data_IF_989412780079
#
_entry.id   IF_989412780079
#
_cell.length_a   1.000
_cell.length_b   1.000
_cell.length_c   1.000
_cell.angle_alpha   90.00
_cell.angle_beta   90.00
_cell.angle_gamma   90.00
#
_symmetry.space_group_name_H-M   'P 1'
#
loop_
_entity.id
_entity.type
_entity.pdbx_description
1 polymer ?
#
# COMPACT_ATOMS: atom_id res chain seq x y z
N UNK A 1 11.65 20.04 -8.70
CA UNK A 1 10.60 19.63 -7.10
C UNK A 1 9.91 20.50 -6.68
N UNK A 2 9.81 21.42 -7.63
CA UNK A 2 8.29 22.28 -7.32
C UNK A 2 6.93 22.15 -8.20
N UNK A 3 6.89 21.60 -9.53
CA UNK A 3 5.93 21.24 -10.17
C UNK A 3 5.11 20.30 -8.98
N UNK A 4 5.40 19.43 -8.41
CA UNK A 4 4.40 18.51 -7.81
C UNK A 4 4.00 18.82 -6.41
N UNK A 5 4.56 20.29 -5.85
CA UNK A 5 3.91 20.83 -4.96
C UNK A 5 2.62 21.69 -5.17
N UNK A 6 2.74 22.01 -6.16
CA UNK A 6 1.49 22.99 -6.72
C UNK A 6 0.12 21.83 -6.71
N UNK A 7 0.65 20.44 -7.55
CA UNK A 7 -0.88 20.01 -7.75
C UNK A 7 -1.40 19.47 -6.08
N UNK A 8 -0.55 19.12 -4.89
CA UNK A 8 -1.10 19.21 -3.34
C UNK A 8 -1.86 20.37 -3.03
N UNK A 9 -1.19 21.59 -3.08
CA UNK A 9 -1.90 22.78 -3.13
C UNK A 9 -2.94 22.75 -4.04
N UNK A 10 -3.28 22.61 -5.03
CA UNK A 10 -4.67 22.88 -6.03
C UNK A 10 -5.77 22.18 -5.46
N UNK A 11 -5.31 21.02 -4.66
CA UNK A 11 -6.59 20.05 -3.91
C UNK A 11 -6.54 19.91 -1.99
N UNK A 12 -5.47 21.40 -1.80
CA UNK A 12 -5.51 21.65 -0.92
C UNK A 12 -5.46 20.70 0.37
N UNK A 13 -3.85 19.53 -0.29
CA UNK A 13 -3.07 18.49 0.62
C UNK A 13 -1.84 18.92 0.75
N UNK A 14 -1.40 18.27 1.93
CA UNK A 14 0.24 17.81 2.46
C UNK A 14 0.86 17.09 1.02
N UNK A 15 1.86 17.47 0.45
CA UNK A 15 2.95 16.10 -0.11
C UNK A 15 2.83 14.76 0.84
N UNK A 16 2.36 14.53 1.38
CA UNK A 16 2.55 13.24 1.76
C UNK A 16 0.84 12.43 2.09
N UNK A 17 0.47 13.31 1.23
CA UNK A 17 -1.05 12.72 1.48
C UNK A 17 -1.05 11.43 1.14
N UNK A 18 -2.19 10.51 1.23
CA UNK A 18 -2.55 9.23 1.05
C UNK A 18 -3.52 9.35 -0.17
N UNK A 19 -3.20 8.58 -1.13
CA UNK A 19 -4.37 8.35 -2.07
C UNK A 19 -5.58 8.38 -2.28
N UNK A 20 -6.34 7.76 -0.84
CA UNK A 20 -7.40 7.84 -0.12
C UNK A 20 -8.17 9.12 -0.29
N UNK A 21 -7.09 10.27 0.10
CA UNK A 21 -7.11 11.91 0.47
C UNK A 21 -7.04 12.37 -0.65
N UNK A 22 -6.48 12.06 -1.25
CA UNK A 22 -6.56 12.83 -2.85
C UNK A 22 -7.44 11.85 -3.50
N UNK A 23 -7.92 11.08 -3.64
CA UNK A 23 -9.34 10.81 -4.07
C UNK A 23 -10.78 11.05 -3.42
N UNK A 24 -10.26 11.41 -2.23
CA UNK A 24 -11.66 12.41 -1.33
C UNK A 24 -11.79 13.51 -1.67
N UNK A 25 -10.72 14.40 -1.52
CA UNK A 25 -10.37 15.49 -1.74
C UNK A 25 -11.10 15.93 -3.30
N UNK A 26 -10.18 15.36 -4.29
CA UNK A 26 -10.75 15.50 -5.28
C UNK A 26 -12.56 15.25 -6.26
N UNK A 27 -13.32 14.34 -5.30
CA UNK A 27 -14.06 14.10 -5.24
C UNK A 27 -15.36 15.19 -4.76
N UNK A 28 -14.64 15.51 -3.38
CA UNK A 28 -15.41 17.08 -2.42
C UNK A 28 -15.09 18.32 -3.54
N UNK A 29 -14.13 18.32 -4.17
CA UNK A 29 -13.93 19.59 -4.79
C UNK A 29 -14.65 19.98 -6.30
N UNK A 30 -14.60 18.61 -7.05
CA UNK A 30 -15.33 18.50 -8.37
C UNK A 30 -17.01 18.63 -7.94
N UNK A 31 -17.11 18.07 -6.77
CA UNK A 31 -19.31 18.24 -6.43
C UNK A 31 -18.76 20.10 -5.61
N UNK A 32 -18.34 20.32 -5.22
CA UNK A 32 -18.45 21.67 -5.02
C UNK A 32 -18.32 22.75 -6.34
N UNK A 33 -17.33 22.28 -7.05
CA UNK A 33 -17.28 23.73 -8.12
C UNK A 33 -17.70 23.40 -9.42
N UNK A 34 -18.28 21.30 -9.30
CA UNK A 34 -18.65 21.33 -10.55
C UNK A 34 -20.56 21.04 -10.69
N UNK A 35 -20.84 21.23 -9.68
CA UNK A 35 -22.30 20.88 -9.10
C UNK A 35 -23.38 22.41 -9.41
N UNK A 36 -24.40 22.81 -9.27
CA UNK A 36 -25.54 23.69 -8.99
C UNK A 36 -25.72 23.97 -7.50
N UNK A 37 -24.35 23.59 -7.25
CA UNK A 37 -24.58 24.43 -5.54
C UNK A 37 -24.96 25.79 -5.42
N UNK A 38 -26.12 25.62 -4.79
CA UNK A 38 -26.75 27.11 -4.20
C UNK A 38 -25.76 28.17 -3.52
N UNK A 39 -24.35 27.74 -2.96
CA UNK A 39 -23.36 27.97 -2.28
C UNK A 39 -22.91 28.58 -3.45
N UNK A 40 -22.60 28.31 -4.55
CA UNK A 40 -21.54 28.96 -5.35
C UNK A 40 -22.86 29.65 -6.95
N UNK A 41 -23.82 29.87 -6.58
CA UNK A 41 -24.80 30.46 -7.42
C UNK A 41 -25.06 31.21 -6.89
N UNK A 42 -24.49 31.82 -5.36
CA UNK A 42 -24.82 33.10 -4.54
C UNK A 42 -23.58 34.30 -5.11
N UNK A 43 -22.56 33.96 -6.07
CA UNK A 43 -21.62 34.58 -6.56
C UNK A 43 -21.79 35.64 -8.14
N UNK A 44 -22.60 35.36 -8.46
CA UNK A 44 -23.26 35.85 -9.67
C UNK A 44 -22.24 35.71 -11.27
N UNK A 45 -22.94 35.74 -11.79
CA UNK A 45 -22.99 35.65 -13.52
C UNK A 45 -21.28 34.88 -14.14
N UNK A 46 -21.63 35.39 -15.48
CA UNK A 46 -20.49 34.98 -16.77
C UNK A 46 -19.35 34.99 -16.46
N UNK A 47 -18.57 35.85 -15.45
CA UNK A 47 -17.44 36.00 -15.46
C UNK A 47 -16.70 34.74 -14.80
N UNK A 48 -17.64 33.86 -13.24
CA UNK A 48 -17.65 32.89 -12.76
C UNK A 48 -17.18 31.53 -13.33
N UNK A 49 -18.10 31.44 -14.86
CA UNK A 49 -18.24 30.34 -15.17
C UNK A 49 -16.95 29.73 -16.07
N UNK A 50 -16.25 31.00 -16.59
CA UNK A 50 -14.41 30.45 -16.95
C UNK A 50 -13.78 30.47 -16.25
N UNK A 51 -13.69 31.26 -15.10
CA UNK A 51 -12.74 30.64 -13.86
C UNK A 51 -12.98 29.34 -13.53
N UNK A 52 -14.34 28.91 -12.78
CA UNK A 52 -14.71 28.17 -12.57
C UNK A 52 -14.18 26.69 -13.74
N UNK A 53 -14.53 26.79 -14.69
CA UNK A 53 -14.07 25.91 -16.44
C UNK A 53 -12.92 25.59 -15.89
N UNK A 54 -11.66 26.69 -16.25
CA UNK A 54 -10.82 26.62 -15.78
C UNK A 54 -10.03 26.09 -14.25
N UNK A 55 -10.18 26.24 -13.20
CA UNK A 55 -10.23 25.64 -12.22
C UNK A 55 -10.80 24.48 -12.11
N UNK A 56 -11.50 23.59 -12.68
CA UNK A 56 -12.30 22.30 -12.37
C UNK A 56 -11.15 21.25 -13.89
N UNK A 57 -10.59 22.01 -14.98
CA UNK A 57 -9.45 21.58 -15.77
C UNK A 57 -8.34 21.24 -14.91
N UNK A 58 -7.72 22.55 -14.61
CA UNK A 58 -6.61 22.25 -13.40
C UNK A 58 -6.52 21.47 -12.34
N UNK A 59 -8.13 21.24 -11.80
CA UNK A 59 -7.91 19.99 -10.74
C UNK A 59 -8.28 18.59 -11.15
N UNK A 60 -8.70 18.29 -12.15
CA UNK A 60 -8.59 17.03 -13.24
C UNK A 60 -7.28 16.86 -13.62
N UNK A 61 -5.84 17.74 -14.20
CA UNK A 61 -4.85 17.47 -14.70
C UNK A 61 -4.23 17.32 -13.57
N UNK A 62 -4.07 18.01 -12.44
CA UNK A 62 -3.68 17.59 -11.05
C UNK A 62 -4.21 16.11 -10.59
N UNK A 63 -5.12 15.90 -10.68
CA UNK A 63 -5.45 14.65 -9.74
C UNK A 63 -4.48 13.73 -10.85
N UNK A 64 -4.97 13.54 -12.35
CA UNK A 64 -4.35 12.57 -13.06
C UNK A 64 -2.55 12.74 -13.30
N UNK A 65 -2.45 13.47 -13.19
CA UNK A 65 -0.49 13.34 -12.60
C UNK A 65 -0.02 12.98 -10.94
N UNK A 66 -1.24 13.16 -10.33
CA UNK A 66 -0.91 12.73 -8.96
C UNK A 66 -0.90 11.49 -8.92
N UNK A 67 -2.22 11.40 -9.55
CA UNK A 67 -2.32 9.84 -9.51
C UNK A 67 -1.62 8.63 -10.47
N UNK A 68 -0.63 9.18 -11.89
CA UNK A 68 0.80 8.68 -12.08
C UNK A 68 1.46 8.71 -11.43
N UNK A 69 1.97 10.05 -10.68
CA UNK A 69 2.96 9.72 -9.26
C UNK A 69 2.59 8.70 -8.44
N UNK A 70 1.63 9.38 -7.50
CA UNK A 70 1.72 7.46 -7.07
C UNK A 70 1.51 6.47 -7.35
N UNK A 71 1.26 5.95 -8.72
CA UNK A 71 1.11 4.66 -9.81
C UNK A 71 2.82 4.60 -10.30
N UNK A 72 3.33 5.70 -10.22
CA UNK A 72 4.88 5.64 -10.43
C UNK A 72 5.67 5.31 -9.39
N UNK A 73 5.32 5.93 -8.03
CA UNK A 73 5.69 5.64 -6.87
C UNK A 73 4.94 4.44 -6.05
N UNK A 74 3.84 3.70 -6.76
CA UNK A 74 3.55 2.25 -5.88
C UNK A 74 4.38 0.96 -7.24
N UNK A 75 5.17 1.60 -8.26
CA UNK A 75 6.05 1.13 -8.88
C UNK A 75 7.30 1.05 -8.08
N UNK A 76 7.42 0.94 -6.71
CA UNK A 76 7.87 0.12 -5.49
C UNK A 76 7.91 -1.21 -6.42
N UNK A 77 8.93 -1.81 -7.15
CA UNK A 77 8.44 -2.74 -7.98
C UNK A 77 8.10 -3.96 -7.09
N UNK A 78 7.02 -4.50 -7.08
CA UNK A 78 6.51 -5.78 -6.42
C UNK A 78 7.60 -6.94 -6.96
N UNK A 79 8.88 -7.14 -6.54
CA UNK A 79 9.76 -8.29 -7.07
C UNK A 79 8.90 -9.14 -7.80
N UNK A 80 8.92 -8.98 -9.25
CA UNK A 80 8.15 -9.65 -10.05
C UNK A 80 8.96 -11.23 -9.93
N UNK A 81 8.20 -12.05 -9.97
CA UNK A 81 8.45 -13.23 -10.49
C UNK A 81 9.26 -13.63 -11.46
N UNK A 82 9.44 -12.42 -12.63
CA UNK A 82 10.54 -12.80 -13.95
C UNK A 82 11.97 -12.08 -13.60
N UNK A 83 11.77 -10.93 -12.07
CA UNK A 83 12.90 -10.28 -11.90
C UNK A 83 13.82 -11.09 -10.75
N UNK A 84 12.99 -12.33 -10.49
CA UNK A 84 14.15 -13.23 -9.40
C UNK A 84 14.91 -14.06 -10.32
N UNK A 85 16.32 -14.19 -9.80
CA UNK A 85 16.86 -15.05 -10.66
C UNK A 85 17.13 -16.83 -10.44
N UNK A 86 16.99 -17.21 -11.44
CA UNK A 86 16.82 -18.45 -11.67
C UNK A 86 17.56 -19.35 -9.92
N UNK A 87 18.67 -19.04 -9.31
CA UNK A 87 19.04 -19.06 -8.28
C UNK A 87 18.38 -19.36 -7.29
N UNK A 88 17.60 -17.95 -6.99
CA UNK A 88 17.13 -17.43 -6.13
C UNK A 88 16.24 -18.28 -6.22
N UNK A 89 15.17 -18.59 -7.06
CA UNK A 89 14.02 -19.56 -7.37
C UNK A 89 14.11 -21.05 -6.97
N UNK A 90 15.10 -21.39 -7.09
CA UNK A 90 15.53 -23.12 -7.04
C UNK A 90 16.25 -23.04 -5.45
N UNK A 91 16.48 -21.81 -4.63
CA UNK A 91 16.97 -22.08 -3.53
C UNK A 91 15.55 -21.92 -2.60
N UNK A 92 14.53 -20.69 -2.90
CA UNK A 92 13.19 -20.89 -2.27
C UNK A 92 12.59 -21.69 -2.48
N UNK A 93 12.88 -22.90 -3.44
CA UNK A 93 12.12 -23.96 -4.10
C UNK A 93 12.40 -25.07 -2.59
N UNK A 94 13.74 -25.38 -2.54
CA UNK A 94 14.60 -26.35 -1.89
C UNK A 94 13.84 -25.74 0.11
N UNK A 95 13.41 -25.12 0.30
CA UNK A 95 12.91 -23.92 1.46
C UNK A 95 11.41 -25.38 2.13
N UNK A 96 11.99 -26.28 3.21
CA UNK A 96 11.26 -27.19 3.73
C UNK A 96 10.17 -26.67 4.30
N UNK A 97 10.17 -25.25 4.68
CA UNK A 97 9.02 -24.95 5.52
C UNK A 97 9.40 -23.33 5.59
N UNK A 98 7.96 -22.85 5.46
CA UNK A 98 8.00 -21.09 5.71
C UNK A 98 7.73 -21.06 6.89
N UNK A 99 8.88 -20.31 7.80
CA UNK A 99 9.08 -20.29 9.01
C UNK A 99 9.21 -18.98 9.00
N UNK A 100 8.93 -17.71 10.28
CA UNK A 100 8.89 -16.44 10.26
C UNK A 100 10.62 -15.70 10.09
N UNK A 101 11.41 -16.99 10.48
CA UNK A 101 13.08 -16.76 9.45
C UNK A 101 13.16 -16.87 8.53
N UNK A 102 12.55 -18.15 7.51
CA UNK A 102 12.41 -18.53 6.51
C UNK A 102 12.45 -17.62 5.39
N UNK A 103 11.26 -16.69 5.73
CA UNK A 103 10.16 -15.38 5.40
C UNK A 103 11.17 -14.25 5.04
N UNK A 104 12.07 -14.40 6.24
CA UNK A 104 12.91 -12.90 6.19
C UNK A 104 14.31 -13.34 5.57
N UNK A 105 14.65 -14.49 5.71
CA UNK A 105 15.93 -14.70 4.22
C UNK A 105 15.59 -14.75 2.90
N UNK A 106 14.38 -14.67 2.66
CA UNK A 106 14.04 -14.72 1.32
C UNK A 106 13.83 -13.16 0.88
N UNK A 107 13.21 -12.45 2.00
CA UNK A 107 13.17 -10.55 1.99
C UNK A 107 14.45 -10.20 1.49
N UNK A 108 15.41 -10.47 3.07
CA UNK A 108 16.73 -10.51 2.80
C UNK A 108 17.44 -10.48 1.52
N UNK A 109 17.30 -11.61 0.73
CA UNK A 109 17.95 -11.99 -0.54
C UNK A 109 17.45 -11.35 -1.65
N UNK A 110 16.10 -11.25 -1.33
CA UNK A 110 15.85 -10.39 -2.46
C UNK A 110 15.96 -8.44 -2.21
N UNK A 111 16.71 -8.21 -1.91
CA UNK A 111 17.23 -7.26 -0.83
C UNK A 111 16.01 -6.43 -0.85
N UNK A 112 14.82 -6.88 -0.16
CA UNK A 112 13.91 -5.85 -0.17
C UNK A 112 14.00 -5.32 1.65
N UNK A 113 13.60 -3.97 1.80
CA UNK A 113 13.32 -3.52 3.17
C UNK A 113 11.54 -3.59 3.75
N UNK A 114 11.77 -3.49 4.83
CA UNK A 114 10.38 -3.83 5.41
C UNK A 114 9.50 -2.68 5.15
N UNK A 115 10.08 -1.24 4.72
CA UNK A 115 9.69 -0.09 4.99
C UNK A 115 9.00 -0.05 3.14
N UNK A 116 9.68 -0.42 2.11
CA UNK A 116 8.95 -1.21 1.17
C UNK A 116 7.31 -1.91 0.68
N UNK A 117 7.25 -3.20 1.40
CA UNK A 117 6.57 -4.21 2.32
C UNK A 117 5.12 -2.99 2.64
N UNK A 118 5.88 -2.05 3.36
CA UNK A 118 4.85 -1.17 4.24
C UNK A 118 4.70 -0.63 2.78
N UNK A 119 4.86 0.66 2.32
CA UNK A 119 4.40 1.59 1.50
C UNK A 119 3.64 0.93 0.05
N UNK A 120 3.61 -0.31 0.23
CA UNK A 120 2.45 -1.35 -0.70
C UNK A 120 1.48 -1.93 -0.14
N UNK A 121 2.03 -2.53 0.90
CA UNK A 121 0.82 -3.33 1.19
C UNK A 121 0.15 -2.30 2.53
N UNK A 122 0.43 -1.22 3.15
CA UNK A 122 0.49 -0.57 4.53
C UNK A 122 0.13 -1.30 5.83
N UNK A 123 1.32 -2.07 6.01
CA UNK A 123 1.65 -3.40 7.01
C UNK A 123 1.73 -2.44 7.96
N UNK A 124 2.19 -2.08 8.93
CA UNK A 124 3.26 -1.39 10.06
C UNK A 124 4.38 -2.68 9.56
N UNK A 125 5.39 -2.16 9.61
CA UNK A 125 6.87 -2.60 9.40
C UNK A 125 6.89 -3.27 10.99
N UNK A 126 6.82 -3.01 12.38
CA UNK A 126 6.59 -4.06 13.06
C UNK A 126 5.95 -5.11 13.05
N UNK A 127 4.41 -5.32 12.22
CA UNK A 127 3.97 -6.33 12.31
C UNK A 127 4.40 -7.54 11.70
N UNK A 128 5.17 -6.80 10.52
CA UNK A 128 6.22 -7.98 9.64
C UNK A 128 7.41 -8.04 10.18
N UNK A 129 7.98 -7.60 11.09
CA UNK A 129 9.22 -8.30 12.07
C UNK A 129 8.57 -9.32 13.20
N UNK A 130 7.15 -8.58 13.66
CA UNK A 130 6.43 -9.91 14.67
C UNK A 130 6.41 -11.31 13.61
N UNK A 131 5.93 -10.94 12.42
CA UNK A 131 5.64 -12.40 11.84
C UNK A 131 7.53 -13.20 11.20
N UNK A 132 8.36 -12.23 11.06
CA UNK A 132 9.59 -12.84 10.86
C UNK A 132 10.38 -13.37 12.63
N UNK A 133 9.81 -12.97 13.53
CA UNK A 133 10.38 -13.43 14.67
C UNK A 133 9.41 -14.46 15.08
N UNK A 134 8.05 -14.95 14.68
CA UNK A 134 7.05 -15.54 14.92
C UNK A 134 6.46 -15.45 16.90
N UNK A 135 6.52 -13.87 16.79
CA UNK A 135 6.22 -13.11 17.72
C UNK A 135 4.65 -13.44 17.70
N UNK A 136 4.01 -14.74 18.03
CA UNK A 136 2.85 -15.20 18.05
C UNK A 136 1.70 -14.02 18.72
N UNK A 137 1.88 -13.82 20.28
CA UNK A 137 1.69 -12.86 21.25
C UNK A 137 1.16 -11.52 20.36
N UNK A 138 1.89 -11.22 19.44
CA UNK A 138 1.61 -9.85 19.35
C UNK A 138 -0.07 -9.73 18.00
N UNK A 139 -0.37 -11.07 17.60
CA UNK A 139 -1.33 -10.95 16.99
C UNK A 139 -2.81 -11.54 17.58
N UNK A 140 -3.91 -10.89 18.00
CA UNK A 140 -4.67 -10.77 18.94
C UNK A 140 -6.04 -12.61 18.35
N UNK A 141 -5.69 -12.40 16.98
CA UNK A 141 -6.59 -13.32 16.05
C UNK A 141 -6.08 -13.75 14.79
N UNK A 142 -6.17 -15.44 14.38
CA UNK A 142 -5.81 -15.78 13.49
C UNK A 142 -5.77 -14.81 11.70
N UNK A 143 -7.06 -14.37 12.00
CA UNK A 143 -7.68 -13.24 10.66
C UNK A 143 -6.43 -12.11 10.20
N UNK A 144 -5.98 -11.40 11.44
CA UNK A 144 -4.85 -10.91 10.87
C UNK A 144 -3.66 -11.11 11.19
N UNK A 145 -3.04 -12.36 11.61
CA UNK A 145 -1.83 -13.01 11.34
C UNK A 145 -2.16 -13.34 9.87
N UNK A 146 -3.00 -14.32 9.10
CA UNK A 146 -3.64 -14.59 8.06
C UNK A 146 -3.26 -13.21 6.91
N UNK A 147 -3.99 -12.32 7.26
CA UNK A 147 -4.19 -11.43 6.12
C UNK A 147 -2.41 -10.70 6.26
N UNK A 148 -1.69 -10.58 6.96
CA UNK A 148 -0.50 -9.83 6.40
C UNK A 148 0.11 -10.93 6.45
N UNK A 149 0.33 -12.28 6.39
CA UNK A 149 0.80 -13.54 5.66
C UNK A 149 0.61 -13.06 4.15
N UNK A 150 -0.46 -13.57 3.83
CA UNK A 150 -1.30 -13.55 2.17
C UNK A 150 -0.54 -12.00 1.55
N UNK A 151 -0.46 -11.08 2.51
CA UNK A 151 0.24 -9.59 1.74
C UNK A 151 1.59 -9.73 1.40
N UNK A 152 2.64 -10.31 2.61
CA UNK A 152 3.77 -10.56 2.63
C UNK A 152 4.15 -11.41 1.72
N UNK A 153 3.56 -12.75 1.74
CA UNK A 153 3.69 -14.23 0.82
C UNK A 153 3.69 -13.37 -0.94
N UNK A 154 2.41 -12.52 -1.31
CA UNK A 154 2.25 -12.02 -2.29
C UNK A 154 3.41 -10.66 -3.07
N UNK A 155 4.14 -10.13 -1.98
CA UNK A 155 5.28 -9.03 -2.06
C UNK A 155 6.04 -9.47 -2.67
N UNK A 156 6.75 -10.53 -1.87
CA UNK A 156 8.02 -11.55 -2.59
C UNK A 156 7.38 -12.33 -3.54
N UNK A 157 6.29 -12.39 -3.84
CA UNK A 157 5.88 -13.06 -5.40
C UNK A 157 6.44 -15.10 -4.76
N UNK A 158 5.83 -15.05 -3.64
CA UNK A 158 5.59 -16.73 -2.85
C UNK A 158 4.38 -17.28 -3.12
N UNK A 159 4.62 -18.78 -3.24
CA UNK A 159 3.13 -19.54 -3.15
C UNK A 159 2.59 -19.46 -1.88
N UNK A 160 1.50 -18.30 -2.06
CA UNK A 160 0.92 -17.84 -0.67
C UNK A 160 0.16 -18.91 0.38
N UNK A 161 -0.50 -19.85 -0.65
CA UNK A 161 -1.01 -21.22 -0.06
C UNK A 161 0.00 -22.37 0.89
N UNK A 162 0.82 -22.20 0.43
CA UNK A 162 2.16 -23.25 1.11
C UNK A 162 2.63 -21.96 1.72
N UNK A 163 3.28 -20.96 2.56
CA UNK A 163 3.17 -20.27 3.30
C UNK A 163 2.40 -20.29 4.78
N UNK A 164 0.83 -20.56 4.32
CA UNK A 164 -0.40 -20.55 5.22
C UNK A 164 -0.15 -21.69 5.30
N UNK A 165 0.20 -22.54 4.94
CA UNK A 165 0.12 -24.19 5.32
C UNK A 165 1.32 -24.42 6.13
N UNK A 166 2.37 -23.70 5.70
CA UNK A 166 3.01 -23.93 6.97
C UNK A 166 3.35 -23.30 8.05
N UNK A 167 2.78 -22.33 7.84
CA UNK A 167 2.95 -20.76 9.14
C UNK A 167 2.04 -21.34 9.75
N UNK A 168 0.33 -21.25 9.64
CA UNK A 168 -0.54 -21.39 10.78
C UNK A 168 -1.16 -22.12 11.57
N UNK A 169 -0.27 -23.20 11.33
CA UNK A 169 -0.14 -24.66 12.23
C UNK A 169 0.94 -24.45 13.74
N UNK A 170 2.21 -23.77 13.00
CA UNK A 170 2.46 -23.02 14.45
C UNK A 170 2.01 -21.88 15.36
N UNK A 171 1.39 -20.89 14.50
CA UNK A 171 0.69 -20.30 15.41
C UNK A 171 -0.39 -20.85 16.41
N UNK A 172 -1.24 -21.89 16.14
CA UNK A 172 -2.15 -22.69 16.32
C UNK A 172 -1.31 -23.38 17.52
N UNK A 173 -0.59 -23.88 17.59
CA UNK A 173 0.24 -24.81 18.41
C UNK A 173 0.74 -23.61 19.25
N UNK A 174 1.00 -22.76 19.19
CA UNK A 174 1.94 -21.56 20.17
C UNK A 174 0.88 -21.07 21.14
N UNK A 175 -0.37 -21.01 20.63
CA UNK A 175 -1.30 -20.31 21.03
C UNK A 175 -2.31 -21.46 21.90
N UNK A 176 -2.17 -22.89 21.50
CA UNK A 176 -2.73 -23.81 22.41
C UNK A 176 -2.06 -24.12 23.59
N UNK A 177 -0.60 -24.31 23.39
CA UNK A 177 0.51 -24.79 24.70
C UNK A 177 1.16 -23.10 25.04
N UNK A 178 0.32 -21.64 25.57
CA UNK A 178 1.04 -20.76 26.09
C UNK A 178 2.56 -21.51 27.26
N UNK A 179 3.44 -20.85 26.66
CA UNK A 179 4.63 -20.95 27.34
C UNK A 179 4.68 -20.28 28.95
N UNK A 180 4.38 -20.77 30.13
CA UNK A 180 4.16 -20.08 30.96
C UNK A 180 5.51 -19.62 31.38
#
# INVERSE_FOLDING_TARGET
>A
MEEWHSYYELLELKPEATLEEIHSRYRYLKDLYGGDSIEVMALGDEFDQEIRADFLRRLDDAFEKLMALHKSNRAVVMPSAKDMDDELRLWIRQIECFTGPALRAVRERMHVDLKSIFEVTRIQPQFLEDVEREAFESFPAEIYLRSYLIAYARFLSLDTQRVLDDYLPRYRAARDNPVK
#
